data_IF_014802799863
#
_entry.id   IF_014802799863
#
_cell.length_a   1.000
_cell.length_b   1.000
_cell.length_c   1.000
_cell.angle_alpha   90.00
_cell.angle_beta   90.00
_cell.angle_gamma   90.00
#
_symmetry.space_group_name_H-M   'P 1'
#
loop_
_entity.id
_entity.type
_entity.pdbx_description
1 polymer ?
#
# COMPACT_ATOMS: atom_id res chain seq x y z
N UNK A 1 90.90 43.55 0.04
CA UNK A 1 92.00 43.14 1.16
C UNK A 1 91.35 43.03 2.77
N UNK A 2 91.98 41.96 3.49
CA UNK A 2 92.03 41.51 4.46
C UNK A 2 90.77 41.07 5.19
N UNK A 3 91.39 39.91 6.27
CA UNK A 3 90.04 39.57 6.98
C UNK A 3 90.43 40.20 8.45
N UNK A 4 89.64 40.20 9.91
CA UNK A 4 88.94 38.52 10.16
C UNK A 4 87.77 38.93 10.70
N UNK A 5 87.14 37.51 11.18
CA UNK A 5 86.40 37.52 12.28
C UNK A 5 87.14 37.44 13.83
N UNK A 6 86.41 36.60 14.76
CA UNK A 6 84.93 35.82 14.75
C UNK A 6 84.08 36.96 16.00
N UNK A 7 83.19 35.94 17.01
CA UNK A 7 82.52 34.64 17.24
C UNK A 7 81.53 35.13 18.02
N UNK A 8 80.62 33.26 18.31
CA UNK A 8 80.12 32.52 18.53
C UNK A 8 79.19 31.77 18.21
N UNK A 9 78.59 30.71 18.39
CA UNK A 9 78.66 29.98 19.35
C UNK A 9 77.97 28.33 18.78
N UNK A 10 77.61 27.18 19.55
CA UNK A 10 77.24 25.97 18.77
C UNK A 10 76.10 25.35 19.15
N UNK A 11 75.46 24.72 18.18
CA UNK A 11 74.58 23.69 18.17
C UNK A 11 73.89 23.16 19.10
N UNK A 12 72.30 22.82 19.13
CA UNK A 12 72.02 21.68 19.26
C UNK A 12 71.17 21.50 17.66
N UNK A 13 71.17 20.70 17.32
CA UNK A 13 69.97 20.05 15.91
C UNK A 13 68.92 19.94 16.13
N UNK A 14 68.17 20.23 14.84
CA UNK A 14 66.55 20.31 14.40
C UNK A 14 65.89 19.04 13.41
N UNK A 15 65.01 18.66 14.25
CA UNK A 15 64.46 17.17 12.71
C UNK A 15 63.41 18.21 11.77
N UNK A 16 64.42 17.55 10.89
CA UNK A 16 63.70 18.20 9.28
C UNK A 16 62.31 17.56 8.89
N UNK A 17 61.22 17.98 9.28
CA UNK A 17 60.15 17.10 8.35
C UNK A 17 59.38 18.01 7.34
N UNK A 18 59.57 17.37 6.43
CA UNK A 18 59.37 18.35 4.92
C UNK A 18 57.83 18.05 4.69
N UNK A 19 57.18 19.54 4.87
CA UNK A 19 55.72 19.58 4.44
C UNK A 19 55.53 19.07 2.70
N UNK A 20 54.61 18.48 2.51
CA UNK A 20 54.53 18.39 0.92
C UNK A 20 52.86 18.68 1.42
N UNK A 21 52.75 19.80 0.23
CA UNK A 21 51.35 20.12 -0.80
C UNK A 21 50.80 19.48 -1.32
N UNK A 22 49.44 18.75 -1.29
CA UNK A 22 48.74 18.19 -2.43
C UNK A 22 47.60 19.13 -2.60
N UNK A 23 47.17 19.21 -3.71
CA UNK A 23 46.04 19.69 -4.33
C UNK A 23 44.74 18.87 -4.35
N UNK A 24 43.68 20.20 -4.01
CA UNK A 24 42.11 20.15 -3.93
C UNK A 24 41.79 19.44 -4.97
N UNK A 25 40.81 18.24 -5.01
CA UNK A 25 39.99 17.90 -6.18
C UNK A 25 38.79 17.44 -5.26
N UNK A 26 37.61 17.33 -5.92
CA UNK A 26 36.50 17.08 -5.26
C UNK A 26 36.12 16.10 -4.66
N UNK A 27 35.38 15.75 -3.17
CA UNK A 27 35.00 14.59 -2.94
C UNK A 27 33.46 14.52 -2.73
N UNK A 28 33.01 13.33 -2.74
CA UNK A 28 31.39 13.34 -2.58
C UNK A 28 30.89 13.43 -1.12
N UNK A 29 29.92 14.34 -1.14
CA UNK A 29 28.82 14.59 0.00
C UNK A 29 28.67 12.81 0.67
N UNK A 30 29.79 13.03 1.91
CA UNK A 30 29.90 11.85 2.73
C UNK A 30 28.25 11.80 3.80
N UNK A 31 28.00 10.99 3.75
CA UNK A 31 26.69 10.56 4.60
C UNK A 31 26.69 10.50 5.89
N UNK A 32 25.96 10.53 6.91
CA UNK A 32 26.17 10.81 8.62
C UNK A 32 27.05 9.50 8.54
N UNK A 33 27.69 9.74 9.89
CA UNK A 33 27.92 8.53 10.66
C UNK A 33 27.29 7.55 11.47
N UNK A 34 27.33 6.32 11.41
CA UNK A 34 26.70 5.40 12.78
C UNK A 34 26.21 5.57 13.76
N UNK A 35 24.77 6.09 13.33
CA UNK A 35 23.84 5.37 14.79
C UNK A 35 24.24 3.93 14.77
N UNK A 36 24.11 3.48 16.73
CA UNK A 36 24.37 2.28 16.80
C UNK A 36 23.41 1.21 16.20
N UNK A 37 23.84 0.73 15.45
CA UNK A 37 23.06 -0.70 14.85
C UNK A 37 22.75 -1.58 16.46
N UNK A 38 21.52 -1.60 16.70
CA UNK A 38 21.20 -3.53 17.88
C UNK A 38 21.49 -4.93 16.47
N UNK A 39 22.22 -5.41 17.38
CA UNK A 39 21.58 -6.59 16.99
C UNK A 39 20.41 -7.38 16.17
N UNK A 40 19.51 -6.90 15.51
CA UNK A 40 18.37 -7.48 15.34
C UNK A 40 18.49 -8.62 15.44
N UNK A 41 17.45 -9.82 15.70
CA UNK A 41 17.26 -11.22 15.83
C UNK A 41 17.62 -11.99 14.16
N UNK A 42 18.35 -12.62 14.17
CA UNK A 42 19.00 -13.60 12.90
C UNK A 42 18.30 -14.47 12.96
N UNK A 43 17.54 -14.91 13.46
CA UNK A 43 16.58 -15.89 14.19
C UNK A 43 15.02 -15.17 13.62
N UNK A 44 14.06 -16.70 12.95
CA UNK A 44 13.15 -16.60 12.69
C UNK A 44 11.78 -16.52 14.05
N UNK A 45 10.99 -15.79 13.97
CA UNK A 45 9.84 -16.10 15.11
C UNK A 45 8.83 -16.93 14.69
N UNK A 46 8.76 -17.83 15.90
CA UNK A 46 7.68 -19.06 15.65
C UNK A 46 6.63 -18.68 16.35
N UNK A 47 5.30 -19.08 16.19
CA UNK A 47 4.31 -18.79 17.01
C UNK A 47 3.37 -20.33 16.85
N UNK A 48 2.69 -20.94 18.14
CA UNK A 48 1.77 -21.84 18.57
C UNK A 48 0.31 -21.35 18.04
N UNK A 49 -0.48 -21.81 16.97
CA UNK A 49 -1.37 -21.84 16.52
C UNK A 49 -2.55 -21.68 17.71
N UNK A 50 -3.19 -20.44 17.75
CA UNK A 50 -4.60 -20.94 18.23
C UNK A 50 -5.86 -20.37 17.74
N UNK A 51 -7.08 -20.96 18.32
CA UNK A 51 -8.42 -20.85 17.26
C UNK A 51 -8.58 -19.61 17.10
N UNK A 52 -9.20 -18.99 16.10
CA UNK A 52 -9.91 -17.58 16.29
C UNK A 52 -11.41 -17.85 17.01
N UNK A 53 -11.00 -16.44 17.97
CA UNK A 53 -12.69 -16.34 18.97
C UNK A 53 -13.54 -16.37 18.07
N UNK A 54 -14.66 -17.12 19.21
CA UNK A 54 -15.96 -16.95 18.53
C UNK A 54 -16.45 -15.72 18.58
N UNK A 55 -17.21 -14.57 17.57
CA UNK A 55 -17.72 -12.97 17.76
C UNK A 55 -19.23 -13.62 17.45
N UNK A 56 -20.08 -12.44 16.90
CA UNK A 56 -21.10 -11.93 16.88
C UNK A 56 -21.11 -11.28 15.52
N UNK A 57 -20.40 -10.49 14.77
CA UNK A 57 -20.52 -9.65 13.81
C UNK A 57 -19.94 -8.06 14.71
N UNK A 58 -19.21 -7.27 13.89
CA UNK A 58 -18.69 -5.80 14.34
C UNK A 58 -19.02 -4.58 13.60
N UNK A 59 -19.20 -4.78 12.08
CA UNK A 59 -19.24 -3.54 11.19
C UNK A 59 -18.04 -3.09 10.99
N UNK A 60 -16.91 -3.33 11.52
CA UNK A 60 -15.62 -2.66 11.35
C UNK A 60 -14.84 -2.78 9.91
N UNK A 61 -14.01 -1.73 9.12
CA UNK A 61 -13.87 -2.16 7.99
C UNK A 61 -12.29 -3.26 8.14
N UNK A 62 -12.40 -4.11 7.35
CA UNK A 62 -11.06 -5.06 7.35
C UNK A 62 -11.20 -6.16 8.11
N UNK A 63 -12.43 -6.18 9.08
CA UNK A 63 -12.56 -7.12 10.34
C UNK A 63 -13.44 -8.34 9.59
N UNK A 64 -12.81 -9.47 8.97
CA UNK A 64 -13.15 -10.88 8.59
C UNK A 64 -13.86 -11.60 9.44
N UNK A 65 -13.91 -11.61 10.65
CA UNK A 65 -13.85 -12.48 11.78
C UNK A 65 -14.97 -12.06 12.55
N UNK A 66 -15.37 -10.55 12.66
CA UNK A 66 -16.31 -10.02 13.30
C UNK A 66 -16.65 -9.33 14.58
N UNK A 67 -15.14 -9.65 15.58
CA UNK A 67 -14.45 -9.67 16.80
C UNK A 67 -14.40 -8.40 17.12
N UNK A 68 -14.41 -7.30 16.53
CA UNK A 68 -13.75 -5.96 16.49
C UNK A 68 -12.80 -5.01 16.66
N UNK A 69 -11.50 -6.18 15.72
CA UNK A 69 -11.03 -5.30 15.52
C UNK A 69 -10.23 -5.54 14.10
N UNK A 70 -9.67 -4.33 12.96
CA UNK A 70 -9.43 -4.72 11.84
C UNK A 70 -7.99 -6.00 11.34
N UNK A 71 -8.60 -6.49 10.23
CA UNK A 71 -7.39 -7.83 10.15
C UNK A 71 -6.74 -7.42 9.17
N UNK A 72 -5.52 -8.33 9.42
CA UNK A 72 -4.01 -7.68 8.13
C UNK A 72 -3.93 -8.86 7.31
N UNK A 73 -4.88 -8.65 6.21
CA UNK A 73 -4.60 -9.79 5.08
C UNK A 73 -3.61 -9.86 3.85
N UNK A 74 -2.92 -10.45 3.51
CA UNK A 74 -1.81 -10.59 2.64
C UNK A 74 -1.43 -11.53 1.81
N UNK A 75 -0.84 -11.59 0.21
CA UNK A 75 -0.31 -12.71 0.00
C UNK A 75 1.20 -12.94 0.38
N UNK A 76 1.29 -14.26 0.93
CA UNK A 76 3.07 -14.92 0.99
C UNK A 76 3.16 -15.85 -0.44
N UNK A 77 4.51 -16.05 -0.40
CA UNK A 77 4.78 -16.70 -1.62
C UNK A 77 5.96 -17.89 -0.95
N UNK A 78 5.66 -17.82 0.26
CA UNK A 78 7.04 -18.22 1.44
C UNK A 78 6.76 -19.89 1.24
N UNK A 79 7.99 -20.63 0.78
CA UNK A 79 7.89 -22.34 1.12
C UNK A 79 9.11 -22.91 1.46
N UNK A 80 9.06 -23.44 2.52
CA UNK A 80 10.88 -24.11 3.27
C UNK A 80 11.07 -25.53 2.37
N UNK A 81 10.33 -26.08 1.71
CA UNK A 81 10.30 -27.14 1.11
C UNK A 81 10.25 -26.69 -0.31
N UNK A 82 10.13 -25.47 -0.69
CA UNK A 82 10.87 -25.61 -2.42
C UNK A 82 11.85 -25.61 -2.80
N UNK A 83 12.51 -26.18 -4.04
CA UNK A 83 14.15 -26.07 -4.54
C UNK A 83 14.99 -25.23 -4.44
N UNK A 84 14.07 -23.73 -4.60
CA UNK A 84 14.35 -22.59 -4.39
C UNK A 84 14.09 -21.13 -3.47
N UNK A 85 12.85 -21.54 -2.96
CA UNK A 85 11.84 -20.97 -1.71
C UNK A 85 10.80 -19.95 -2.76
N UNK A 86 10.50 -20.23 -3.86
CA UNK A 86 9.50 -19.63 -4.17
C UNK A 86 8.39 -20.45 -4.37
N UNK A 87 7.40 -20.61 -3.40
CA UNK A 87 6.07 -21.24 -3.51
C UNK A 87 4.79 -20.50 -4.24
N UNK A 88 4.23 -21.65 -4.84
CA UNK A 88 2.97 -21.22 -4.87
C UNK A 88 2.26 -20.01 -3.83
N UNK A 89 1.55 -19.14 -3.97
CA UNK A 89 1.42 -18.19 -4.29
C UNK A 89 0.22 -18.25 -2.78
N UNK A 90 -0.45 -17.97 -1.31
CA UNK A 90 -1.76 -18.38 -0.64
C UNK A 90 -1.32 -17.22 -0.25
N UNK A 91 -3.04 -16.94 0.37
CA UNK A 91 -3.61 -15.98 1.19
C UNK A 91 -3.20 -16.38 2.99
N UNK A 92 -3.04 -15.17 3.33
CA UNK A 92 -2.64 -15.24 4.87
C UNK A 92 -3.47 -14.04 5.63
N UNK A 93 -4.43 -14.33 6.37
CA UNK A 93 -4.92 -13.38 7.55
C UNK A 93 -4.61 -13.96 9.06
N UNK A 94 -3.36 -12.47 9.53
CA UNK A 94 -3.71 -12.63 10.92
C UNK A 94 -4.38 -11.29 11.72
N UNK A 95 -5.68 -11.91 12.43
CA UNK A 95 -6.65 -11.45 13.05
C UNK A 95 -5.83 -10.16 14.00
N UNK A 96 -6.92 -9.35 13.61
CA UNK A 96 -6.91 -8.09 15.01
C UNK A 96 -6.74 -8.43 16.68
N UNK A 97 -6.41 -7.63 17.56
CA UNK A 97 -6.29 -8.31 18.82
C UNK A 97 -6.32 -6.56 19.54
N UNK A 98 -6.17 -6.70 20.91
CA UNK A 98 -6.60 -4.98 21.85
C UNK A 98 -4.38 -4.78 22.27
N UNK A 99 -3.90 -5.56 21.81
CA UNK A 99 -2.60 -6.08 21.33
C UNK A 99 -1.83 -5.63 20.22
N UNK A 100 -2.72 -5.24 18.97
CA UNK A 100 -2.17 -5.43 17.80
C UNK A 100 -2.83 -7.05 17.31
N UNK A 101 -2.55 -7.06 15.80
CA UNK A 101 -2.33 -7.91 14.73
C UNK A 101 -1.73 -9.46 16.04
N UNK A 102 -2.55 -10.29 16.16
CA UNK A 102 -1.53 -11.01 16.96
C UNK A 102 -1.43 -12.27 15.53
N UNK A 103 0.21 -12.78 15.11
CA UNK A 103 0.01 -13.73 14.65
C UNK A 103 0.24 -15.07 15.47
N UNK A 104 -0.81 -15.71 16.45
CA UNK A 104 -0.36 -17.10 17.08
C UNK A 104 -2.29 -17.15 16.35
N UNK A 105 -3.45 -16.17 15.81
CA UNK A 105 -4.37 -16.35 15.46
C UNK A 105 -4.41 -15.59 14.38
N UNK A 106 -3.90 -16.83 13.27
CA UNK A 106 -4.19 -16.66 12.00
C UNK A 106 -5.40 -17.31 11.03
N UNK A 107 -5.35 -17.27 9.81
CA UNK A 107 -5.93 -18.42 8.87
C UNK A 107 -4.92 -18.08 7.46
N UNK A 108 -4.26 -19.49 7.11
CA UNK A 108 -3.66 -19.63 6.25
C UNK A 108 -4.18 -20.31 4.55
N UNK A 109 -4.10 -20.03 3.34
CA UNK A 109 -4.71 -20.99 2.68
C UNK A 109 -3.84 -21.82 1.99
N UNK A 110 -4.39 -22.75 1.53
CA UNK A 110 -3.31 -24.24 0.23
C UNK A 110 -2.96 -23.49 -0.74
N UNK A 111 -1.52 -23.21 -0.80
CA UNK A 111 -1.24 -22.66 -2.37
C UNK A 111 -1.82 -22.67 -3.27
N UNK A 112 -1.83 -21.69 -4.62
CA UNK A 112 -2.79 -21.70 -5.70
C UNK A 112 -4.41 -21.89 -5.38
N UNK A 113 -5.05 -21.67 -4.31
CA UNK A 113 -6.79 -22.36 -3.90
C UNK A 113 -7.01 -20.97 -4.28
N UNK A 114 -6.50 -19.80 -3.53
CA UNK A 114 -7.25 -18.41 -3.87
C UNK A 114 -6.51 -17.37 -3.77
N UNK A 115 -6.71 -16.47 -4.19
CA UNK A 115 -6.42 -14.87 -4.68
C UNK A 115 -6.93 -13.78 -4.68
N UNK A 116 -6.99 -12.81 -3.86
CA UNK A 116 -8.12 -11.87 -3.30
C UNK A 116 -7.81 -11.28 -4.53
N UNK A 117 -8.77 -10.80 -5.23
CA UNK A 117 -9.23 -9.80 -6.53
C UNK A 117 -8.31 -8.79 -6.50
N UNK A 118 -8.21 -7.59 -5.25
CA UNK A 118 -7.74 -6.45 -4.57
C UNK A 118 -6.72 -7.01 -3.61
N UNK A 119 -5.62 -6.41 -3.62
CA UNK A 119 -4.41 -6.62 -2.50
C UNK A 119 -3.37 -5.90 -3.04
N UNK A 120 -3.32 -4.58 -2.86
CA UNK A 120 -3.27 -3.33 -3.51
C UNK A 120 -1.50 -3.75 -3.40
N UNK A 121 -0.38 -3.62 -3.80
CA UNK A 121 1.23 -3.60 -3.44
C UNK A 121 1.28 -1.93 -3.31
N UNK A 122 0.77 -0.99 -3.22
CA UNK A 122 1.28 0.29 -3.06
C UNK A 122 0.58 1.12 -1.92
N UNK A 123 -0.56 0.28 -1.27
CA UNK A 123 -1.12 0.73 -0.35
C UNK A 123 -2.10 1.66 0.20
N UNK A 124 -3.23 0.62 -0.52
CA UNK A 124 -4.65 0.61 -0.45
C UNK A 124 -4.74 -0.05 0.53
N UNK A 125 -6.26 -0.42 1.21
CA UNK A 125 -6.97 -1.68 2.31
C UNK A 125 -6.98 -2.64 1.53
N UNK A 126 -7.51 -3.61 2.46
CA UNK A 126 -7.34 -4.96 2.19
C UNK A 126 -8.50 -5.51 1.28
N UNK A 127 -9.56 -4.61 0.54
CA UNK A 127 -10.36 -5.20 -0.45
C UNK A 127 -11.24 -5.70 0.01
N UNK A 128 -12.21 -5.76 1.54
CA UNK A 128 -13.25 -6.38 1.90
C UNK A 128 -14.19 -5.39 2.19
N UNK A 129 -15.62 -5.78 2.00
CA UNK A 129 -16.44 -5.33 2.54
C UNK A 129 -17.44 -6.38 3.21
N UNK A 130 -18.53 -6.19 4.14
CA UNK A 130 -19.72 -6.79 4.54
C UNK A 130 -20.47 -6.75 3.03
N UNK A 131 -20.76 -8.17 2.52
CA UNK A 131 -21.65 -7.97 1.68
C UNK A 131 -22.79 -8.50 1.56
N UNK A 132 -22.84 -8.83 2.22
CA UNK A 132 -24.37 -9.78 2.48
C UNK A 132 -25.19 -9.04 3.58
N UNK A 133 -24.37 -8.22 4.59
CA UNK A 133 -24.93 -7.45 5.42
C UNK A 133 -25.51 -7.81 6.78
N UNK A 134 -24.69 -9.22 7.14
CA UNK A 134 -24.20 -10.18 8.35
C UNK A 134 -23.62 -9.43 9.12
N UNK A 135 -22.41 -8.71 9.37
CA UNK A 135 -21.92 -7.63 10.09
C UNK A 135 -20.27 -8.25 10.19
N UNK A 136 -19.56 -9.07 8.89
CA UNK A 136 -18.43 -9.60 8.80
C UNK A 136 -18.24 -9.38 7.56
N UNK A 137 -16.80 -8.55 7.25
CA UNK A 137 -16.40 -8.39 5.96
C UNK A 137 -15.99 -9.60 5.43
N UNK A 138 -16.66 -9.49 4.01
CA UNK A 138 -15.95 -10.80 3.55
C UNK A 138 -14.86 -10.42 2.15
N UNK A 139 -14.19 -11.33 1.32
CA UNK A 139 -13.11 -11.18 0.60
C UNK A 139 -13.32 -11.36 -1.06
N UNK A 140 -13.67 -10.58 -2.08
CA UNK A 140 -13.29 -10.58 -3.43
C UNK A 140 -12.64 -11.19 -4.01
N UNK A 141 -12.32 -12.38 -4.61
CA UNK A 141 -11.31 -13.20 -4.99
C UNK A 141 -11.48 -13.60 -6.52
N UNK A 142 -10.36 -12.92 -6.75
CA UNK A 142 -9.96 -13.80 -8.66
C UNK A 142 -10.40 -15.00 -9.37
N UNK A 143 -10.79 -15.05 -10.47
CA UNK A 143 -11.06 -16.14 -11.26
C UNK A 143 -11.83 -15.73 -12.43
N UNK A 144 -11.96 -16.71 -13.07
CA UNK A 144 -12.89 -17.03 -14.43
C UNK A 144 -13.53 -18.22 -14.13
N UNK A 145 -15.22 -17.48 -13.45
CA UNK A 145 -15.32 -16.67 -12.98
C UNK A 145 -15.04 -16.18 -11.84
N UNK A 146 -15.31 -15.15 -11.26
CA UNK A 146 -14.62 -14.43 -9.70
C UNK A 146 -15.87 -14.87 -8.71
N UNK A 147 -15.49 -14.72 -7.77
CA UNK A 147 -16.30 -15.61 -6.51
C UNK A 147 -15.88 -14.36 -5.05
N UNK A 148 -16.79 -14.66 -4.18
CA UNK A 148 -16.21 -14.15 -2.58
C UNK A 148 -15.91 -15.41 -1.62
N UNK A 149 -14.49 -15.20 -0.75
CA UNK A 149 -14.46 -15.87 0.55
C UNK A 149 -15.64 -15.04 1.87
N UNK A 150 -16.40 -15.86 2.14
CA UNK A 150 -17.46 -14.93 3.02
C UNK A 150 -16.49 -15.31 4.33
N UNK A 151 -16.65 -13.71 5.21
CA UNK A 151 -16.78 -13.60 6.67
C UNK A 151 -17.50 -14.80 6.99
N UNK A 152 -16.72 -14.50 8.48
CA UNK A 152 -17.85 -15.70 9.71
C UNK A 152 -17.04 -15.30 11.21
N UNK A 153 -17.69 -15.82 11.88
CA UNK A 153 -17.55 -15.88 13.45
C UNK A 153 -16.28 -16.59 14.13
N UNK A 154 -15.61 -17.11 12.73
CA UNK A 154 -14.33 -17.60 13.38
C UNK A 154 -13.55 -16.98 12.13
N UNK A 155 -13.43 -16.60 11.56
CA UNK A 155 -13.11 -16.00 10.02
C UNK A 155 -13.65 -17.15 9.47
N UNK A 156 -13.08 -16.65 7.75
CA UNK A 156 -13.44 -17.53 6.43
C UNK A 156 -12.85 -18.72 6.87
N UNK A 157 -13.79 -20.22 6.33
CA UNK A 157 -13.03 -21.44 5.90
C UNK A 157 -12.01 -22.01 4.84
N UNK A 158 -10.47 -21.68 5.33
CA UNK A 158 -9.75 -22.31 4.24
C UNK A 158 -10.13 -23.51 3.40
N UNK A 159 -10.46 -24.16 4.15
CA UNK A 159 -11.09 -25.37 3.78
C UNK A 159 -12.54 -25.60 2.48
N UNK A 160 -13.32 -24.09 2.37
CA UNK A 160 -14.28 -24.54 1.33
C UNK A 160 -13.61 -23.65 0.06
N UNK A 161 -14.42 -24.00 -0.68
CA UNK A 161 -15.08 -23.71 -2.40
C UNK A 161 -14.94 -22.05 -2.24
N UNK A 162 -14.34 -20.86 -2.57
CA UNK A 162 -15.52 -19.11 -3.33
C UNK A 162 -16.57 -19.87 -3.32
N UNK A 163 -17.45 -18.58 -3.27
CA UNK A 163 -19.03 -18.66 -3.63
C UNK A 163 -18.56 -18.00 -5.00
N UNK A 164 -18.89 -18.07 -6.25
CA UNK A 164 -19.04 -17.69 -6.98
C UNK A 164 -20.16 -16.79 -7.43
N UNK A 165 -19.59 -15.38 -8.04
CA UNK A 165 -20.51 -14.42 -8.57
C UNK A 165 -21.37 -14.70 -9.75
N UNK A 166 -22.98 -14.79 -9.27
CA UNK A 166 -24.01 -14.62 -10.33
C UNK A 166 -23.88 -13.02 -11.50
N UNK A 167 -23.08 -13.55 -12.55
CA UNK A 167 -22.53 -12.35 -13.38
C UNK A 167 -23.86 -12.21 -14.55
N UNK A 168 -23.97 -10.72 -14.31
CA UNK A 168 -25.41 -10.64 -15.64
C UNK A 168 -24.60 -10.89 -17.05
N UNK A 169 -25.19 -12.38 -17.56
CA UNK A 169 -25.23 -13.01 -18.79
C UNK A 169 -24.13 -12.12 -20.18
N UNK A 170 -23.28 -12.65 -20.51
CA UNK A 170 -21.91 -12.13 -20.86
C UNK A 170 -22.68 -11.80 -22.38
N UNK A 171 -22.13 -11.01 -23.34
CA UNK A 171 -21.89 -11.34 -24.90
C UNK A 171 -21.29 -12.61 -25.25
N UNK A 172 -21.80 -13.48 -25.80
CA UNK A 172 -20.84 -14.98 -26.09
C UNK A 172 -18.98 -14.32 -26.41
N UNK A 173 -18.52 -14.59 -25.24
CA UNK A 173 -16.86 -14.81 -25.80
C UNK A 173 -16.13 -13.45 -25.66
N UNK A 174 -16.72 -12.13 -25.49
CA UNK A 174 -15.93 -10.81 -25.82
C UNK A 174 -15.47 -10.22 -24.87
N UNK A 175 -15.33 -10.78 -23.11
CA UNK A 175 -14.61 -9.91 -22.25
C UNK A 175 -14.66 -11.18 -21.07
N UNK A 176 -13.27 -10.57 -20.63
CA UNK A 176 -13.08 -11.87 -19.21
C UNK A 176 -12.40 -10.63 -18.25
N UNK A 177 -13.23 -10.63 -17.13
CA UNK A 177 -13.09 -10.24 -15.60
C UNK A 177 -10.94 -10.24 -15.05
N UNK A 178 -10.98 -8.94 -14.81
CA UNK A 178 -9.54 -8.09 -14.94
C UNK A 178 -9.40 -8.31 -13.57
N UNK A 179 -9.76 -7.70 -12.91
CA UNK A 179 -9.73 -6.52 -11.52
C UNK A 179 -11.11 -6.31 -11.09
N UNK A 180 -11.40 -6.53 -9.73
CA UNK A 180 -12.73 -6.04 -8.63
C UNK A 180 -12.11 -5.22 -7.55
N UNK A 181 -13.15 -4.33 -7.07
CA UNK A 181 -13.32 -3.60 -5.99
C UNK A 181 -14.51 -3.23 -5.48
N UNK A 182 -14.52 -2.93 -4.27
CA UNK A 182 -15.46 -2.96 -3.47
C UNK A 182 -15.84 -1.11 -2.81
N UNK A 183 -17.35 -1.24 -2.62
CA UNK A 183 -17.45 0.44 -1.98
C UNK A 183 -18.98 0.34 -2.11
N UNK A 184 -19.69 1.63 -1.66
CA UNK A 184 -20.92 1.62 -1.70
C UNK A 184 -21.38 2.32 -3.26
N UNK A 185 -21.62 1.99 -4.29
CA UNK A 185 -21.17 2.57 -5.85
C UNK A 185 -22.09 3.30 -6.12
N UNK A 186 -23.66 3.13 -5.11
CA UNK A 186 -24.74 4.13 -5.42
C UNK A 186 -25.47 4.77 -4.34
N UNK A 187 -24.69 4.33 -3.09
CA UNK A 187 -25.48 5.40 -1.77
C UNK A 187 -26.43 4.57 -1.17
N UNK A 188 -27.07 3.04 -1.27
CA UNK A 188 -27.93 3.01 -0.23
C UNK A 188 -27.14 2.05 0.88
N UNK A 189 -26.19 2.19 1.60
CA UNK A 189 -25.51 1.83 2.66
C UNK A 189 -25.25 0.47 2.33
N UNK A 190 -25.47 -0.89 1.37
CA UNK A 190 -24.95 -2.16 1.29
C UNK A 190 -23.52 -1.79 0.42
N UNK A 191 -22.65 -2.95 0.58
CA UNK A 191 -21.38 -2.65 -0.45
C UNK A 191 -22.00 -3.00 -1.79
N UNK A 192 -21.12 -3.11 -2.85
CA UNK A 192 -21.49 -3.36 -4.06
C UNK A 192 -19.88 -3.96 -4.42
N UNK A 193 -19.80 -4.40 -5.41
CA UNK A 193 -18.43 -5.52 -6.45
C UNK A 193 -18.59 -4.68 -7.95
N UNK A 194 -17.48 -3.80 -7.71
CA UNK A 194 -17.04 -3.37 -9.51
C UNK A 194 -16.05 -4.88 -9.97
N UNK A 195 -16.75 -4.89 -11.32
CA UNK A 195 -15.76 -5.61 -11.93
C UNK A 195 -15.52 -4.91 -13.45
N UNK A 196 -13.82 -4.64 -13.32
CA UNK A 196 -13.63 -4.36 -14.90
C UNK A 196 -13.16 -5.36 -15.27
N UNK A 197 -13.91 -5.71 -16.75
CA UNK A 197 -14.20 -6.59 -17.68
C UNK A 197 -13.30 -6.17 -19.14
N UNK A 198 -12.48 -6.87 -19.33
CA UNK A 198 -11.26 -6.43 -20.44
C UNK A 198 -11.33 -7.04 -22.03
N UNK A 199 -11.47 -6.67 -23.03
CA UNK A 199 -11.56 -7.45 -24.48
C UNK A 199 -10.63 -8.65 -24.63
N UNK A 200 -10.74 -9.91 -25.32
CA UNK A 200 -9.93 -10.59 -25.42
C UNK A 200 -8.25 -10.20 -25.95
N UNK A 201 -8.40 -8.82 -26.20
CA UNK A 201 -6.58 -8.75 -26.74
C UNK A 201 -6.00 -7.57 -26.25
N UNK A 202 -7.42 -7.15 -24.70
CA UNK A 202 -6.56 -6.21 -24.01
C UNK A 202 -6.51 -5.03 -24.14
N UNK A 203 -6.75 -4.29 -25.48
CA UNK A 203 -5.96 -3.10 -26.24
C UNK A 203 -7.05 -2.31 -27.03
N UNK A 204 -8.05 -3.34 -28.10
CA UNK A 204 -8.95 -2.44 -28.85
C UNK A 204 -10.54 -1.57 -28.55
N UNK A 205 -10.93 -2.18 -27.67
CA UNK A 205 -12.36 -1.92 -27.53
C UNK A 205 -12.54 -0.88 -26.27
N UNK A 206 -11.54 -0.80 -25.35
CA UNK A 206 -11.53 -0.35 -24.28
C UNK A 206 -12.19 -1.36 -23.05
N UNK A 207 -12.55 -0.55 -21.38
CA UNK A 207 -13.00 -1.11 -20.63
C UNK A 207 -14.89 -1.04 -20.39
N UNK A 208 -15.21 -2.44 -19.75
CA UNK A 208 -16.49 -2.69 -19.75
C UNK A 208 -16.74 -2.50 -17.88
N UNK A 209 -17.03 -1.86 -17.10
CA UNK A 209 -17.21 -1.94 -16.12
C UNK A 209 -18.51 -2.83 -15.81
N UNK A 210 -18.69 -3.96 -15.21
CA UNK A 210 -20.03 -4.42 -14.58
C UNK A 210 -20.13 -4.19 -12.99
N UNK A 211 -20.86 -3.19 -12.81
CA UNK A 211 -21.39 -3.36 -10.69
C UNK A 211 -22.65 -4.33 -10.64
N UNK A 212 -21.91 -4.90 -9.45
CA UNK A 212 -22.88 -5.63 -8.64
C UNK A 212 -23.39 -5.19 -7.56
N UNK A 213 -24.48 -4.87 -7.41
CA UNK A 213 -25.07 -3.76 -6.33
C UNK A 213 -25.54 -4.81 -5.06
N UNK A 214 -25.14 -4.57 -4.14
CA UNK A 214 -25.67 -4.93 -2.69
C UNK A 214 -26.97 -5.00 -2.33
N UNK A 215 -27.43 -5.93 -1.00
CA UNK A 215 -26.97 -6.63 -0.61
C UNK A 215 -26.57 -8.04 -1.29
N UNK A 216 -25.86 -9.09 -1.55
CA UNK A 216 -25.50 -10.10 -1.92
C UNK A 216 -26.46 -10.99 -1.03
N UNK A 217 -27.11 -12.21 -1.86
CA UNK A 217 -27.19 -13.18 -1.42
C UNK A 217 -25.90 -14.13 -1.35
N UNK A 218 -26.25 -14.86 -0.41
CA UNK A 218 -24.92 -16.10 0.30
C UNK A 218 -24.68 -17.30 -0.84
N UNK A 219 -25.50 -17.43 -1.98
CA UNK A 219 -25.52 -18.12 -3.06
C UNK A 219 -24.62 -17.46 -4.65
N UNK A 220 -24.08 -15.94 -3.95
CA UNK A 220 -23.39 -15.27 -4.98
C UNK A 220 -24.30 -13.85 -6.09
N UNK A 221 -25.66 -13.92 -5.12
CA UNK A 221 -26.61 -13.12 -6.31
C UNK A 221 -26.81 -12.09 -5.83
N UNK A 222 -26.78 -10.87 -6.24
CA UNK A 222 -26.34 -9.27 -6.35
C UNK A 222 -27.94 -9.08 -6.32
N UNK A 223 -28.34 -7.92 -5.70
CA UNK A 223 -29.50 -7.68 -5.49
C UNK A 223 -29.88 -6.70 -6.85
N UNK A 224 -28.88 -6.40 -7.55
CA UNK A 224 -28.94 -5.85 -8.90
C UNK A 224 -28.02 -5.45 -9.46
N UNK A 225 -27.84 -5.58 -11.01
CA UNK A 225 -26.87 -5.10 -11.44
C UNK A 225 -26.71 -3.94 -13.03
N UNK A 226 -25.57 -3.89 -13.12
CA UNK A 226 -25.67 -2.61 -13.85
C UNK A 226 -24.00 -2.19 -14.82
N UNK A 227 -24.19 -1.70 -16.03
CA UNK A 227 -22.92 -1.70 -16.98
C UNK A 227 -22.67 -0.64 -17.70
N UNK A 228 -21.28 -0.06 -17.13
CA UNK A 228 -20.82 1.15 -17.92
C UNK A 228 -19.42 0.81 -18.66
N UNK A 229 -19.57 1.72 -19.50
CA UNK A 229 -18.77 1.55 -20.51
C UNK A 229 -17.79 2.90 -21.09
N UNK A 230 -16.57 2.19 -20.64
CA UNK A 230 -14.83 3.42 -20.93
C UNK A 230 -14.45 3.03 -21.98
N UNK A 231 -14.50 4.42 -22.63
CA UNK A 231 -13.37 4.38 -24.09
C UNK A 231 -11.91 4.13 -23.88
N UNK A 232 -11.53 3.75 -22.81
CA UNK A 232 -9.85 3.66 -22.92
C UNK A 232 -10.07 2.34 -21.67
N UNK A 233 -8.41 1.31 -21.89
CA UNK A 233 -8.38 0.46 -21.11
C UNK A 233 -8.19 1.15 -19.71
N UNK A 234 -8.89 0.29 -18.69
CA UNK A 234 -7.98 0.57 -17.04
C UNK A 234 -7.27 -0.59 -16.73
N UNK A 235 -6.06 -0.02 -16.22
CA UNK A 235 -4.77 -0.66 -15.80
C UNK A 235 -5.06 -1.25 -13.78
N UNK A 236 -5.89 -0.54 -13.50
CA UNK A 236 -5.81 -0.64 -12.04
C UNK A 236 -7.32 0.54 -11.61
N UNK A 237 -8.05 -0.12 -10.67
CA UNK A 237 -9.04 0.78 -10.11
C UNK A 237 -9.04 0.75 -8.59
N UNK A 238 -9.08 1.84 -7.77
CA UNK A 238 -9.38 2.43 -6.68
C UNK A 238 -10.32 2.97 -6.09
N UNK A 239 -11.26 2.42 -5.15
CA UNK A 239 -12.12 2.78 -4.11
C UNK A 239 -12.28 3.46 -3.47
N UNK A 240 -12.96 4.91 -3.32
CA UNK A 240 -13.23 5.37 -1.81
C UNK A 240 -13.88 4.51 -0.99
N UNK A 241 -13.53 4.23 0.28
CA UNK A 241 -13.75 3.59 1.51
C UNK A 241 -15.48 3.79 1.57
N UNK A 242 -16.40 2.82 2.17
CA UNK A 242 -17.51 3.01 2.57
C UNK A 242 -17.33 4.16 3.57
N UNK A 243 -18.10 5.34 3.46
CA UNK A 243 -18.38 6.53 4.95
C UNK A 243 -19.24 6.52 5.82
N UNK A 244 -18.72 6.40 6.89
CA UNK A 244 -19.82 5.61 8.24
C UNK A 244 -20.90 6.84 7.85
N UNK A 245 -21.23 7.90 7.70
CA UNK A 245 -22.59 8.71 7.51
C UNK A 245 -23.11 8.05 6.33
N UNK A 246 -22.66 7.07 4.96
CA UNK A 246 -23.46 6.98 4.19
C UNK A 246 -23.30 7.55 2.56
N UNK A 247 -23.72 7.29 1.78
CA UNK A 247 -23.62 7.63 0.48
C UNK A 247 -22.26 7.28 -0.55
N UNK A 248 -21.86 7.47 -1.76
CA UNK A 248 -21.43 6.73 -2.91
C UNK A 248 -20.16 7.03 -2.59
N UNK A 249 -19.62 5.77 -2.58
CA UNK A 249 -17.99 5.51 -2.77
C UNK A 249 -17.60 6.35 -4.17
N UNK A 250 -16.73 7.02 -4.71
CA UNK A 250 -16.12 7.56 -5.63
C UNK A 250 -15.16 6.55 -6.52
N UNK A 251 -14.91 6.54 -7.67
CA UNK A 251 -13.94 5.07 -7.78
C UNK A 251 -13.27 5.67 -8.97
N UNK A 252 -12.04 5.95 -8.29
CA UNK A 252 -10.47 5.86 -9.41
C UNK A 252 -10.55 5.17 -10.67
N UNK A 253 -10.32 5.19 -11.54
CA UNK A 253 -9.85 4.76 -12.66
C UNK A 253 -8.23 5.04 -12.81
N UNK A 254 -7.29 4.46 -12.81
CA UNK A 254 -5.92 4.23 -13.15
C UNK A 254 -5.73 3.74 -14.32
N UNK A 255 -5.37 4.49 -15.79
CA UNK A 255 -4.97 4.09 -16.99
C UNK A 255 -3.80 3.82 -17.10
N UNK A 256 -3.48 2.58 -18.42
CA UNK A 256 -2.61 2.08 -18.43
C UNK A 256 -1.31 3.35 -18.61
N UNK A 257 -0.29 2.79 -18.14
CA UNK A 257 1.51 3.50 -18.76
C UNK A 257 2.73 2.93 -19.33
N UNK A 258 3.55 3.03 -19.98
CA UNK A 258 4.68 2.27 -20.26
C UNK A 258 6.01 3.13 -19.24
N UNK A 259 5.57 3.00 -18.06
CA UNK A 259 6.32 3.34 -17.02
C UNK A 259 6.61 4.70 -16.41
N UNK A 260 5.41 5.62 -16.91
CA UNK A 260 5.40 7.17 -16.64
C UNK A 260 4.25 6.60 -15.13
N UNK A 261 4.24 8.20 -14.77
CA UNK A 261 2.75 8.57 -13.97
C UNK A 261 1.73 8.61 -14.71
N UNK A 262 0.70 7.04 -14.75
CA UNK A 262 -0.30 7.03 -15.20
C UNK A 262 -1.40 8.26 -14.90
N UNK A 263 -2.51 8.34 -15.87
CA UNK A 263 -3.57 9.26 -16.37
C UNK A 263 -4.50 8.60 -15.21
N UNK A 264 -5.00 9.19 -14.33
CA UNK A 264 -5.79 9.20 -13.79
C UNK A 264 -7.29 9.19 -14.20
N UNK A 265 -8.81 8.77 -13.81
CA UNK A 265 -10.19 9.86 -13.64
C UNK A 265 -10.63 9.44 -13.01
N UNK A 266 -10.86 10.12 -12.08
CA UNK A 266 -12.11 10.04 -10.99
C UNK A 266 -13.65 9.54 -11.64
N UNK A 267 -14.41 8.32 -11.08
CA UNK A 267 -15.81 8.45 -11.66
C UNK A 267 -16.45 8.92 -10.24
N UNK A 268 -17.47 10.23 -10.28
CA UNK A 268 -18.54 10.24 -9.36
C UNK A 268 -19.50 9.36 -9.57
N UNK A 269 -20.01 8.79 -8.71
CA UNK A 269 -20.69 7.56 -8.24
C UNK A 269 -22.46 8.30 -8.25
N UNK A 270 -23.00 7.10 -7.71
CA UNK A 270 -24.40 7.06 -6.83
C UNK A 270 -25.34 6.18 -7.78
N UNK A 271 -26.71 7.05 -7.40
CA UNK A 271 -27.89 6.47 -7.58
C UNK A 271 -28.37 6.43 -9.15
N UNK A 272 -28.37 5.15 -9.57
CA UNK A 272 -29.13 5.18 -11.20
C UNK A 272 -28.27 4.18 -12.06
N UNK A 273 -28.16 4.47 -13.28
CA UNK A 273 -27.14 4.09 -14.22
C UNK A 273 -25.86 4.33 -14.21
N UNK A 274 -24.96 3.51 -13.91
CA UNK A 274 -23.54 3.58 -14.16
C UNK A 274 -22.65 4.38 -15.40
N UNK A 275 -24.04 4.38 -16.62
CA UNK A 275 -23.21 5.11 -17.62
C UNK A 275 -23.49 6.39 -17.54
N UNK A 276 -24.16 7.15 -16.49
CA UNK A 276 -24.94 8.35 -16.06
C UNK A 276 -23.80 9.16 -15.01
N UNK A 277 -22.95 7.99 -14.47
CA UNK A 277 -21.86 8.41 -13.35
C UNK A 277 -20.94 9.65 -14.09
N UNK A 278 -20.33 10.78 -13.25
CA UNK A 278 -19.90 11.75 -13.80
C UNK A 278 -18.08 11.42 -13.73
N UNK A 279 -17.86 12.43 -14.47
CA UNK A 279 -16.46 12.02 -14.57
C UNK A 279 -15.09 13.33 -14.51
N UNK A 280 -14.41 13.18 -13.30
CA UNK A 280 -13.27 14.44 -12.46
C UNK A 280 -11.85 13.42 -13.49
N UNK A 281 -11.43 14.60 -14.20
CA UNK A 281 -9.98 14.68 -14.79
C UNK A 281 -9.02 14.87 -13.92
N UNK A 282 -8.05 14.38 -13.32
CA UNK A 282 -6.59 14.42 -12.46
C UNK A 282 -5.46 14.42 -12.81
N UNK A 283 -4.65 14.67 -12.19
CA UNK A 283 -3.09 14.42 -12.56
C UNK A 283 -3.00 13.04 -12.59
N UNK A 284 -1.47 12.90 -13.02
CA UNK A 284 -0.89 11.85 -13.15
C UNK A 284 -0.20 11.12 -11.58
N UNK A 285 -0.25 9.68 -11.67
CA UNK A 285 0.10 9.05 -10.71
C UNK A 285 -0.20 8.01 -10.05
N UNK A 286 1.18 7.35 -9.72
CA UNK A 286 1.06 5.79 -9.78
C UNK A 286 0.65 5.42 -8.45
N UNK A 287 0.40 6.36 -7.90
CA UNK A 287 0.25 6.09 -5.96
C UNK A 287 -1.45 6.84 -6.25
N UNK A 288 -2.18 5.82 -5.01
CA UNK A 288 -3.63 6.87 -4.94
C UNK A 288 -4.20 6.48 -3.47
N UNK A 289 -4.31 7.12 -2.67
CA UNK A 289 -4.91 6.57 -1.44
C UNK A 289 -6.06 7.96 -1.22
N UNK A 290 -7.43 7.21 -0.37
CA UNK A 290 -8.32 8.04 -0.02
C UNK A 290 -8.05 8.24 1.61
N UNK A 291 -8.87 9.22 2.25
CA UNK A 291 -8.87 9.78 3.23
C UNK A 291 -9.23 11.35 4.23
N UNK A 292 -9.63 11.68 4.96
CA UNK A 292 -9.86 13.23 5.14
C UNK A 292 -8.43 13.84 5.06
N UNK A 293 -8.50 14.61 4.55
CA UNK A 293 -6.59 14.84 5.03
C UNK A 293 -6.55 16.37 5.53
N UNK A 294 -7.58 17.18 5.17
CA UNK A 294 -7.45 18.67 5.52
C UNK A 294 -8.73 18.88 6.96
N UNK A 295 -9.60 17.67 7.36
CA UNK A 295 -10.04 17.49 8.46
C UNK A 295 -11.65 18.07 8.64
N UNK A 296 -11.98 18.52 7.24
CA UNK A 296 -13.08 18.53 6.92
C UNK A 296 -14.94 17.87 7.42
N UNK A 297 -14.08 16.47 7.06
CA UNK A 297 -15.26 15.31 7.48
C UNK A 297 -15.66 14.39 6.56
N UNK A 298 -15.06 15.18 5.05
CA UNK A 298 -15.53 14.68 3.85
C UNK A 298 -14.22 13.52 3.03
N UNK A 299 -14.22 12.81 2.36
CA UNK A 299 -12.94 12.15 2.16
C UNK A 299 -11.98 12.71 0.82
N UNK A 300 -10.85 12.96 1.21
CA UNK A 300 -9.80 13.29 -0.09
C UNK A 300 -9.38 12.49 -0.48
N UNK A 301 -8.66 12.88 -1.89
CA UNK A 301 -8.01 11.68 -2.88
C UNK A 301 -6.58 12.21 -2.80
N UNK A 302 -5.50 11.72 -2.27
CA UNK A 302 -4.34 11.96 -2.66
C UNK A 302 -3.56 10.98 -3.46
N UNK A 303 -3.34 11.59 -5.18
CA UNK A 303 -2.56 11.07 -6.52
C UNK A 303 -1.01 11.59 -5.89
N UNK A 304 -0.18 10.67 -6.00
CA UNK A 304 1.61 10.26 -5.66
C UNK A 304 2.28 10.22 -6.84
N UNK A 305 3.59 10.38 -6.98
CA UNK A 305 4.96 10.33 -7.91
C UNK A 305 5.17 8.67 -7.62
N UNK A 306 5.03 8.12 -7.65
CA UNK A 306 5.91 6.25 -7.53
C UNK A 306 7.13 6.55 -7.88
N UNK A 307 8.07 7.24 -8.57
CA UNK A 307 9.39 7.59 -8.86
C UNK A 307 9.46 6.48 -10.14
N UNK A 308 8.43 6.01 -10.76
CA UNK A 308 8.28 5.33 -11.80
C UNK A 308 8.68 6.39 -13.35
N UNK A 309 9.37 6.28 -14.20
CA UNK A 309 9.79 7.07 -15.48
C UNK A 309 9.84 5.66 -16.51
N UNK A 310 9.40 5.76 -17.53
CA UNK A 310 9.55 4.96 -19.21
C UNK A 310 11.10 5.00 -19.08
N UNK A 311 11.30 4.25 -20.18
CA UNK A 311 12.83 3.96 -20.81
C UNK A 311 13.22 4.71 -22.07
N UNK A 312 12.44 5.48 -23.07
CA UNK A 312 11.99 6.12 -23.92
C UNK A 312 13.13 7.45 -23.76
N UNK A 313 14.31 7.55 -24.98
CA UNK A 313 15.22 8.62 -24.72
C UNK A 313 14.36 9.90 -25.00
N UNK A 314 14.00 10.87 -23.36
CA UNK A 314 13.72 12.20 -23.96
C UNK A 314 12.66 12.67 -22.66
N UNK A 315 11.97 11.08 -22.19
CA UNK A 315 10.94 11.16 -21.14
C UNK A 315 11.45 10.79 -19.71
N UNK A 316 12.53 11.00 -19.61
CA UNK A 316 13.14 11.22 -18.52
C UNK A 316 12.72 12.00 -17.03
N UNK A 317 11.87 12.56 -17.22
CA UNK A 317 11.07 13.90 -16.50
C UNK A 317 9.58 13.72 -16.60
N UNK A 318 8.95 13.91 -15.34
CA UNK A 318 7.34 13.79 -15.76
C UNK A 318 7.12 15.64 -15.85
N UNK A 319 6.06 16.21 -16.06
CA UNK A 319 5.67 17.28 -15.80
C UNK A 319 6.01 17.98 -14.49
N UNK A 320 5.94 19.58 -14.29
CA UNK A 320 6.70 20.08 -12.28
C UNK A 320 5.50 19.76 -11.38
N UNK A 321 3.91 19.33 -12.13
CA UNK A 321 3.41 19.17 -10.96
C UNK A 321 3.10 17.92 -10.80
N UNK A 322 3.63 16.97 -11.36
CA UNK A 322 3.28 15.27 -11.33
C UNK A 322 4.71 14.94 -10.37
N UNK A 323 6.14 15.29 -10.87
CA UNK A 323 7.05 15.57 -10.75
C UNK A 323 7.74 15.37 -9.20
N UNK A 324 8.15 14.14 -8.21
CA UNK A 324 8.22 14.72 -7.02
C UNK A 324 6.69 15.11 -5.99
N UNK A 325 5.49 14.91 -6.74
CA UNK A 325 4.74 15.35 -6.18
C UNK A 325 3.32 14.15 -5.27
N UNK A 326 2.99 14.55 -4.13
CA UNK A 326 1.48 14.53 -3.75
C UNK A 326 0.45 15.85 -4.01
N UNK A 327 -0.51 15.08 -4.66
CA UNK A 327 -1.70 16.40 -5.03
C UNK A 327 -3.03 15.89 -4.16
N UNK A 328 -3.10 16.34 -3.06
CA UNK A 328 -4.35 16.56 -2.61
C UNK A 328 -5.36 16.73 -3.07
N UNK A 329 -6.60 16.61 -3.34
CA UNK A 329 -8.38 16.58 -4.11
C UNK A 329 -9.25 16.37 -2.76
N UNK A 330 -9.19 17.41 -2.25
CA UNK A 330 -10.46 18.15 -1.20
C UNK A 330 -11.69 17.24 -1.85
N UNK A 331 -12.51 16.85 -0.58
CA UNK A 331 -13.69 15.97 -0.96
C UNK A 331 -14.60 17.48 -1.08
N UNK A 332 -16.07 17.12 -1.26
CA UNK A 332 -16.99 16.14 -1.61
C UNK A 332 -16.72 16.21 -3.31
N UNK A 333 -16.08 14.89 -3.92
CA UNK A 333 -16.03 15.05 -5.76
C UNK A 333 -17.39 15.19 -6.60
N UNK A 334 -17.51 16.28 -6.44
CA UNK A 334 -18.58 17.36 -7.60
C UNK A 334 -18.12 17.20 -8.46
N UNK A 335 -17.34 18.41 -8.76
CA UNK A 335 -16.40 18.83 -9.96
C UNK A 335 -15.09 18.52 -9.84
N UNK A 336 -14.37 19.23 -11.00
CA UNK A 336 -12.67 19.43 -11.03
C UNK A 336 -12.27 20.25 -10.07
N UNK A 337 -11.69 20.15 -8.86
CA UNK A 337 -11.00 21.19 -8.09
C UNK A 337 -9.29 21.11 -8.48
N UNK A 338 -8.67 22.04 -8.53
CA UNK A 338 -7.49 22.06 -8.09
C UNK A 338 -6.79 21.94 -6.62
N UNK A 339 -5.46 20.84 -7.01
CA UNK A 339 -5.03 20.38 -5.94
C UNK A 339 -4.07 20.76 -5.12
N UNK A 340 -3.87 20.89 -3.72
CA UNK A 340 -2.84 20.98 -3.02
C UNK A 340 -1.71 20.48 -3.14
N UNK A 341 -0.49 20.58 -3.96
CA UNK A 341 0.50 20.01 -4.73
C UNK A 341 1.61 20.47 -3.66
N UNK A 342 2.12 18.95 -2.33
CA UNK A 342 3.08 18.70 -1.65
C UNK A 342 4.50 18.62 -2.40
N UNK A 343 5.76 18.67 -2.31
CA UNK A 343 6.62 18.29 -2.54
C UNK A 343 7.49 17.20 -1.69
N UNK A 344 7.27 16.00 -2.33
CA UNK A 344 7.94 15.11 -1.87
C UNK A 344 9.66 14.67 -1.75
N UNK A 345 9.95 14.52 -0.56
CA UNK A 345 11.73 13.88 -0.32
C UNK A 345 12.27 12.68 -1.18
N UNK A 346 13.11 13.52 -1.13
CA UNK A 346 13.94 12.43 -2.41
C UNK A 346 14.19 12.56 -3.46
N UNK A 347 15.21 12.72 -4.52
CA UNK A 347 15.09 12.59 -6.15
C UNK A 347 14.77 11.44 -6.75
N UNK A 348 15.33 10.35 -6.43
CA UNK A 348 15.29 9.08 -6.87
C UNK A 348 14.38 8.66 -7.89
N UNK A 349 14.32 7.84 -9.13
CA UNK A 349 13.44 7.20 -9.86
C UNK A 349 13.79 5.73 -10.44
N UNK A 350 13.22 5.41 -11.00
CA UNK A 350 13.24 4.13 -11.76
C UNK A 350 12.54 3.72 -12.79
N UNK A 351 13.42 3.45 -13.82
CA UNK A 351 12.62 2.37 -15.26
C UNK A 351 12.27 1.08 -15.29
N UNK A 352 11.95 0.52 -13.66
CA UNK A 352 11.91 -0.80 -13.70
C UNK A 352 10.21 -1.17 -12.89
N UNK A 353 10.25 -0.49 -11.39
CA UNK A 353 9.73 -0.93 -10.50
C UNK A 353 9.29 0.52 -10.02
N UNK A 354 8.24 0.33 -9.38
CA UNK A 354 7.96 1.58 -8.12
C UNK A 354 9.39 2.08 -6.61
N UNK A 355 9.49 2.52 -6.55
CA UNK A 355 10.23 3.20 -5.73
C UNK A 355 9.41 3.73 -4.27
N UNK A 356 8.11 4.31 -4.40
CA UNK A 356 7.84 4.87 -3.15
C UNK A 356 6.05 3.58 -2.94
N UNK A 357 5.86 3.84 -1.86
CA UNK A 357 4.09 3.49 -1.53
C UNK A 357 3.52 4.48 -0.97
N UNK A 358 2.53 4.62 -0.76
CA UNK A 358 1.72 5.61 0.17
C UNK A 358 0.09 5.00 0.73
N UNK A 359 0.06 4.98 1.85
CA UNK A 359 -1.17 4.64 2.77
C UNK A 359 -1.85 6.07 3.28
N UNK A 360 -3.13 6.33 3.76
CA UNK A 360 -3.46 7.33 4.79
C UNK A 360 -4.56 6.67 5.18
N UNK A 361 -4.09 7.44 6.95
CA UNK A 361 -4.68 7.07 8.02
C UNK A 361 -4.43 8.23 9.27
N UNK A 362 -5.35 8.53 10.23
CA UNK A 362 -5.13 9.55 11.43
C UNK A 362 -4.07 8.11 12.01
N UNK A 363 -3.35 8.38 12.38
CA UNK A 363 -1.90 7.70 13.34
C UNK A 363 -1.68 8.09 14.22
N UNK A 364 -2.42 9.39 15.13
CA UNK A 364 -2.02 10.17 16.59
C UNK A 364 -4.09 10.33 17.27
N UNK A 365 -4.66 10.20 16.24
CA UNK A 365 -6.17 10.46 17.30
C UNK A 365 -6.74 11.60 17.16
N UNK A 366 -5.97 12.67 16.30
CA UNK A 366 -6.10 13.72 15.96
C UNK A 366 -7.41 14.42 14.85
N UNK A 367 -8.02 13.58 14.32
CA UNK A 367 -9.13 13.26 13.31
C UNK A 367 -8.80 13.29 12.00
N UNK A 368 -7.75 13.93 11.16
CA UNK A 368 -7.16 14.00 9.88
C UNK A 368 -6.43 13.32 9.57
N UNK A 369 -6.32 12.45 8.14
CA UNK A 369 -5.22 11.52 7.96
C UNK A 369 -3.84 12.07 7.46
N UNK A 370 -2.62 11.03 8.39
CA UNK A 370 -1.83 11.53 7.35
C UNK A 370 -1.49 10.44 6.24
N UNK A 371 -0.85 10.72 5.33
CA UNK A 371 -0.41 10.54 4.19
C UNK A 371 1.35 9.68 4.95
N UNK A 372 1.28 8.53 4.17
CA UNK A 372 2.34 7.54 5.18
C UNK A 372 3.21 7.18 3.64
N UNK A 373 4.00 8.28 3.23
CA UNK A 373 4.56 7.85 1.70
C UNK A 373 6.16 7.26 1.88
N UNK A 374 5.95 6.27 1.93
CA UNK A 374 7.90 5.36 1.70
C UNK A 374 7.76 5.66 0.31
N UNK A 375 9.77 5.41 0.76
CA UNK A 375 10.66 5.37 -0.32
C UNK A 375 11.35 4.81 -0.01
N UNK A 376 12.16 3.79 -1.04
CA UNK A 376 13.10 1.98 -1.08
C UNK A 376 14.17 2.83 -0.48
N UNK A 377 14.61 2.24 0.27
CA UNK A 377 15.80 2.56 1.08
C UNK A 377 15.93 3.71 1.76
N UNK A 378 15.32 4.85 1.83
CA UNK A 378 14.90 6.12 3.02
C UNK A 378 13.85 5.60 3.73
N UNK A 379 13.03 5.14 3.88
CA UNK A 379 11.77 4.80 5.10
C UNK A 379 10.60 5.41 4.37
N UNK A 380 9.55 5.87 5.64
CA UNK A 380 8.50 6.43 5.10
C UNK A 380 8.49 7.61 5.41
N UNK A 381 8.03 8.99 5.12
CA UNK A 381 7.66 10.40 5.18
C UNK A 381 6.65 10.43 5.42
N UNK A 382 6.35 11.30 6.65
CA UNK A 382 4.64 11.76 6.67
C UNK A 382 4.57 12.98 6.10
N UNK A 383 3.20 12.97 5.56
CA UNK A 383 2.87 14.86 4.97
C UNK A 383 1.27 14.33 5.74
N UNK A 384 1.07 15.98 6.25
CA UNK A 384 -0.43 16.25 7.45
C UNK A 384 -0.70 17.50 6.90
N UNK A 385 -2.07 17.84 7.25
CA UNK A 385 -2.37 19.50 7.43
C UNK A 385 -1.99 19.86 8.78
N UNK A 386 -1.15 20.76 8.87
CA UNK A 386 -0.69 21.51 10.35
C UNK A 386 -1.76 23.00 10.07
N UNK A 387 -3.14 23.01 9.57
CA UNK A 387 -3.70 24.52 10.11
C UNK A 387 -3.36 25.77 8.61
N UNK A 388 -2.89 24.87 7.74
CA UNK A 388 -2.30 25.55 6.60
C UNK A 388 -2.15 24.98 5.28
N UNK A 389 -2.22 24.13 4.84
CA UNK A 389 -2.44 23.22 3.79
C UNK A 389 -1.10 21.57 4.06
N UNK A 390 -1.80 20.77 3.42
CA UNK A 390 -0.71 19.69 3.64
C UNK A 390 0.71 19.84 3.61
N UNK A 391 1.74 18.94 4.73
CA UNK A 391 3.33 19.44 4.53
C UNK A 391 4.00 18.22 5.12
N UNK A 392 4.53 17.89 4.41
CA UNK A 392 6.18 17.13 4.95
C UNK A 392 6.20 17.64 6.35
N UNK A 393 6.18 16.49 7.43
CA UNK A 393 6.84 16.84 8.46
C UNK A 393 8.47 17.01 8.88
N UNK A 394 8.71 17.57 9.44
CA UNK A 394 10.44 17.56 9.99
C UNK A 394 10.81 16.69 11.24
N UNK A 395 10.33 15.38 11.21
CA UNK A 395 10.17 14.81 11.82
C UNK A 395 11.28 13.68 11.36
N UNK A 396 11.62 13.70 10.10
CA UNK A 396 12.73 12.83 9.06
C UNK A 396 11.79 10.86 9.15
N UNK A 397 12.16 10.50 8.12
CA UNK A 397 11.57 9.22 8.13
C UNK A 397 11.92 8.03 8.60
N UNK A 398 10.47 7.37 9.25
CA UNK A 398 10.25 6.65 10.07
C UNK A 398 11.28 5.03 9.50
N UNK A 399 11.96 4.58 9.80
CA UNK A 399 12.74 3.65 9.02
C UNK A 399 12.51 2.41 10.42
N UNK A 400 12.65 1.32 9.37
CA UNK A 400 12.83 -0.15 10.03
C UNK A 400 13.30 -1.09 8.70
N UNK A 401 14.42 -2.26 9.09
CA UNK A 401 15.09 -2.79 8.65
C UNK A 401 15.45 -4.05 8.47
N UNK A 402 15.20 -5.35 8.03
CA UNK A 402 15.50 -6.44 7.73
C UNK A 402 16.73 -6.68 8.61
N UNK A 403 16.86 -8.08 8.88
CA UNK A 403 18.56 -8.50 9.05
C UNK A 403 19.68 -8.31 8.70
N UNK A 404 20.30 -8.36 9.05
CA UNK A 404 21.87 -8.01 7.85
C UNK A 404 22.14 -9.68 7.15
N UNK A 405 21.32 -10.30 7.75
CA UNK A 405 22.02 -12.45 7.96
C UNK A 405 20.91 -13.17 8.53
N UNK A 406 20.57 -14.67 7.50
CA UNK A 406 19.52 -15.26 7.63
C UNK A 406 18.83 -15.90 6.44
N UNK A 407 17.57 -16.56 7.23
CA UNK A 407 16.58 -16.73 6.07
C UNK A 407 15.82 -15.60 5.39
N UNK A 408 15.91 -14.31 6.44
CA UNK A 408 15.33 -13.08 6.73
C UNK A 408 15.68 -12.46 5.24
N UNK A 409 17.47 -11.90 5.00
CA UNK A 409 18.17 -11.03 4.47
C UNK A 409 19.63 -11.52 4.21
N UNK A 410 19.58 -10.97 3.47
CA UNK A 410 21.41 -11.42 2.21
C UNK A 410 21.79 -10.18 1.22
N UNK A 411 21.10 -8.92 1.78
CA UNK A 411 21.33 -7.94 0.78
C UNK A 411 21.99 -6.22 1.70
N UNK A 412 21.98 -5.05 0.69
CA UNK A 412 22.45 -4.39 1.77
C UNK A 412 21.69 -3.37 2.27
N UNK A 413 21.92 -2.35 2.58
CA UNK A 413 20.85 -1.50 3.47
C UNK A 413 19.63 -0.73 2.84
N UNK A 414 19.93 -1.17 1.77
CA UNK A 414 19.01 -0.17 0.73
C UNK A 414 17.69 -1.28 0.49
N UNK A 415 17.98 -2.25 0.05
CA UNK A 415 17.29 -3.40 -0.20
C UNK A 415 16.74 -3.94 1.13
N UNK A 416 17.22 -3.95 2.36
CA UNK A 416 16.73 -4.41 3.31
C UNK A 416 15.41 -3.11 4.38
N UNK A 417 15.59 -2.32 3.47
CA UNK A 417 14.34 -1.22 4.43
C UNK A 417 12.90 -1.56 4.15
N UNK A 418 11.81 -1.92 4.95
CA UNK A 418 10.61 -1.63 5.08
C UNK A 418 9.95 -0.82 4.41
N UNK A 419 8.88 -1.37 3.69
CA UNK A 419 7.65 -0.60 3.16
C UNK A 419 6.95 -0.22 3.52
N UNK A 420 5.55 0.81 3.22
CA UNK A 420 4.17 1.06 3.78
C UNK A 420 3.20 -0.51 2.66
N UNK A 421 2.80 -0.78 3.60
CA UNK A 421 2.02 -2.06 2.98
C UNK A 421 0.23 -1.57 3.14
N UNK A 422 -0.09 -1.67 4.58
CA UNK A 422 -1.67 -0.86 4.53
C UNK A 422 -1.48 0.06 6.08
N UNK A 423 -2.50 0.45 6.71
CA UNK A 423 -2.66 0.95 7.23
C UNK A 423 -4.81 0.18 8.14
N UNK A 424 -4.53 0.29 9.27
CA UNK A 424 -5.96 0.34 9.59
C UNK A 424 -6.37 0.71 11.55
N UNK A 425 -6.98 0.64 12.06
CA UNK A 425 -7.78 0.12 13.46
C UNK A 425 -7.06 -1.27 14.00
N UNK A 426 -6.41 -1.86 14.31
CA UNK A 426 -5.96 -3.40 14.52
C UNK A 426 -6.15 -3.34 15.69
N UNK A 427 -6.38 -2.57 17.09
CA UNK A 427 -6.30 -2.67 18.55
C UNK A 427 -7.47 -2.41 18.98
N UNK A 428 -8.58 -1.69 18.26
CA UNK A 428 -9.65 -0.73 18.53
C UNK A 428 -10.18 0.59 19.64
N UNK A 429 -8.39 1.04 19.48
CA UNK A 429 -8.59 2.42 20.35
C UNK A 429 -9.06 3.39 19.54
N UNK A 430 -9.10 3.51 18.43
CA UNK A 430 -9.73 4.48 17.44
C UNK A 430 -8.52 5.10 16.54
N UNK A 431 -7.43 4.82 17.12
CA UNK A 431 -6.60 5.57 15.95
C UNK A 431 -6.11 4.83 15.02
N UNK A 432 -5.28 4.89 14.16
CA UNK A 432 -4.72 3.49 13.13
C UNK A 432 -3.30 3.40 13.09
N UNK A 433 -2.44 1.64 12.93
CA UNK A 433 -1.36 1.53 12.82
C UNK A 433 -0.93 1.00 11.15
N UNK A 434 0.13 1.61 11.21
CA UNK A 434 0.98 1.61 9.75
C UNK A 434 1.65 0.40 9.81
N UNK A 435 1.14 -0.60 9.26
CA UNK A 435 1.54 -1.88 8.60
C UNK A 435 2.72 -1.89 7.37
N UNK A 436 3.92 -1.99 8.25
CA UNK A 436 5.37 -1.85 7.57
C UNK A 436 5.86 -3.44 7.40
N UNK A 437 6.38 -3.79 5.96
CA UNK A 437 6.26 -5.13 5.39
C UNK A 437 8.07 -5.17 4.75
N UNK A 438 8.90 -5.23 5.23
CA UNK A 438 9.96 -6.26 4.83
C UNK A 438 10.16 -7.48 4.33
N UNK A 439 9.74 -7.38 3.10
CA UNK A 439 9.52 -8.26 1.75
C UNK A 439 10.71 -8.46 1.01
N UNK A 440 11.73 -9.29 0.88
CA UNK A 440 12.94 -9.85 0.05
C UNK A 440 12.30 -10.64 -0.52
N UNK A 441 11.89 -10.69 -1.63
CA UNK A 441 11.12 -11.05 -2.57
C UNK A 441 10.72 -13.20 -2.60
N UNK A 442 9.84 -13.22 -3.09
CA UNK A 442 9.30 -14.44 -3.35
C UNK A 442 9.74 -15.78 -2.71
N UNK A 443 10.74 -15.96 -2.47
CA UNK A 443 11.71 -16.70 -2.07
C UNK A 443 11.93 -16.55 -0.38
N UNK A 444 11.47 -15.64 0.47
CA UNK A 444 11.80 -15.49 2.01
C UNK A 444 10.46 -14.91 2.46
N UNK A 445 10.20 -14.86 3.70
CA UNK A 445 9.90 -14.84 4.65
C UNK A 445 9.47 -13.28 4.44
N UNK A 446 8.40 -12.86 4.62
CA UNK A 446 8.44 -10.88 5.41
C UNK A 446 8.55 -10.36 6.96
N UNK A 447 9.54 -9.65 7.05
CA UNK A 447 8.98 -9.61 8.28
C UNK A 447 8.04 -7.84 8.22
N UNK A 448 7.35 -8.15 9.47
CA UNK A 448 6.38 -6.88 9.46
C UNK A 448 6.74 -6.40 11.16
N UNK A 449 6.08 -5.07 10.88
CA UNK A 449 6.05 -3.57 12.24
C UNK A 449 4.85 -3.42 12.22
N UNK A 450 4.42 -3.39 13.00
CA UNK A 450 2.93 -2.62 13.20
C UNK A 450 2.88 -1.46 14.16
N UNK A 451 3.03 -0.05 13.54
CA UNK A 451 3.54 1.20 14.49
C UNK A 451 2.52 1.89 14.57
N UNK A 452 1.36 2.25 15.69
CA UNK A 452 0.92 3.34 16.15
C UNK A 452 1.11 4.50 16.44
N UNK A 453 0.86 5.09 17.54
CA UNK A 453 1.70 6.48 17.37
C UNK A 453 2.49 7.07 17.92
N UNK A 454 3.01 8.34 17.40
CA UNK A 454 4.85 8.96 17.52
C UNK A 454 5.32 7.57 17.02
N UNK A 455 5.12 6.95 16.65
CA UNK A 455 6.42 6.14 15.41
C UNK A 455 6.93 4.38 16.47
N UNK A 456 6.44 4.22 17.28
CA UNK A 456 6.85 3.10 18.17
C UNK A 456 6.79 1.67 17.47
N UNK A 457 7.32 0.73 17.92
CA UNK A 457 6.75 -0.70 17.84
C UNK A 457 6.03 -0.99 18.55
N UNK A 458 5.10 -1.30 18.20
CA UNK A 458 3.53 -1.74 19.19
C UNK A 458 3.62 -3.42 18.93
N UNK A 459 3.33 -3.89 17.97
CA UNK A 459 4.16 -5.48 17.72
C UNK A 459 4.69 -5.28 16.49
N UNK A 460 5.46 -6.98 16.10
CA UNK A 460 6.35 -7.18 15.06
C UNK A 460 5.82 -8.61 14.39
N UNK A 461 6.43 -9.36 13.82
CA UNK A 461 6.28 -10.54 13.58
C UNK A 461 6.84 -11.10 12.09
N UNK A 462 7.14 -12.41 12.37
CA UNK A 462 7.93 -13.06 10.52
C UNK A 462 6.92 -13.79 10.23
N UNK A 463 6.68 -14.16 8.82
CA UNK A 463 5.66 -14.43 8.11
C UNK A 463 6.13 -16.15 7.57
N UNK A 464 6.64 -16.74 8.41
CA UNK A 464 7.71 -17.63 8.13
C UNK A 464 7.39 -19.29 8.34
N UNK A 465 6.41 -19.15 9.83
CA UNK A 465 5.40 -20.49 10.05
C UNK A 465 3.72 -20.51 9.54
N UNK A 466 4.07 -19.75 8.64
CA UNK A 466 2.25 -19.00 7.52
C UNK A 466 2.34 -20.24 6.21
N UNK A 467 2.63 -21.42 6.48
CA UNK A 467 3.14 -22.20 5.70
C UNK A 467 1.94 -23.42 5.22
N UNK A 468 1.09 -23.71 6.33
CA UNK A 468 -0.04 -25.14 6.51
C UNK A 468 -1.06 -24.56 7.27
#
# INVERSE_FOLDING_TARGET
MISPGPALSPLRPALLVCVLVLSACGREPSLPDEASSGDGPEEVREYDEVPVPESEGSGVPDDVNGDGFADLLFMSRYDPDAEDGEGAPRLVIVYGSSDGPDPATRTVWPPDSVRPASVSPTGGGAGTADLDGDGFADIPVGGSPPGILWGGPTGPDPGADPTLLDLPAQAEGEYEPAASEVGDFDGDGAADVVLAEVDEWGVEQGTRLTVLHGPFDRDGTPQRSARRTLETPVRELVPEPPRADGGPSALLVRHPDDGEQPRNTLLVTGPGDPQGWGVVELLGGALAAFGDVDGDGETDLALADSGTRNNEPGFETEPPEVDQRVNVYAGPFTEATDPVSVALPGTETSASFALRTMAACDLDGDGPAELWIGLAGRGVDTVADLGDGPQVQDTGPLVRQGPETGPLGSEGRWERTARVHACGDYDADGSGELALAYDHGYASPVRWWIVGSGGEDETSFDSAGFTE
#
